data_IF_638667100484
#
_entry.id   IF_638667100484
#
_cell.length_a   1.000
_cell.length_b   1.000
_cell.length_c   1.000
_cell.angle_alpha   90.00
_cell.angle_beta   90.00
_cell.angle_gamma   90.00
#
_symmetry.space_group_name_H-M   'P 1'
#
loop_
_entity.id
_entity.type
_entity.pdbx_description
1 polymer ?
#
# COMPACT_ATOMS: atom_id res chain seq x y z
N UNK A 1 -25.92 -4.40 2.78
CA UNK A 1 -26.30 -3.25 2.34
C UNK A 1 -25.86 -2.03 3.22
N UNK A 2 -25.64 -1.82 4.45
CA UNK A 2 -25.22 -0.23 4.78
C UNK A 2 -23.56 -0.64 5.24
N UNK A 3 -23.02 -1.87 5.83
CA UNK A 3 -21.76 -2.59 5.81
C UNK A 3 -20.92 -2.29 4.59
N UNK A 4 -21.33 -2.56 3.64
CA UNK A 4 -20.45 -2.53 2.39
C UNK A 4 -19.86 -0.96 2.25
N UNK A 5 -21.16 -0.40 1.85
CA UNK A 5 -20.73 1.13 1.61
C UNK A 5 -19.86 1.87 2.30
N UNK A 6 -19.69 1.52 3.85
CA UNK A 6 -18.74 1.92 4.96
C UNK A 6 -17.49 0.94 4.61
N UNK A 7 -17.58 -0.27 4.19
CA UNK A 7 -15.76 -0.62 3.65
C UNK A 7 -15.73 -0.26 2.54
N UNK A 8 -16.45 0.10 1.46
CA UNK A 8 -16.18 0.79 -0.10
C UNK A 8 -15.49 2.04 0.23
N UNK A 9 -16.22 2.89 1.41
CA UNK A 9 -15.61 4.37 1.17
C UNK A 9 -14.10 4.17 2.39
N UNK A 10 -14.17 3.48 3.54
CA UNK A 10 -13.05 3.07 4.19
C UNK A 10 -11.65 2.55 2.51
N UNK A 11 -11.92 1.71 2.11
CA UNK A 11 -11.32 1.40 1.17
C UNK A 11 -10.49 2.16 0.30
N UNK A 12 -11.57 2.99 -0.13
CA UNK A 12 -11.22 4.57 -1.01
C UNK A 12 -10.30 5.87 -0.56
N UNK A 13 -10.37 5.49 1.03
CA UNK A 13 -9.63 6.47 1.83
C UNK A 13 -8.50 5.68 1.62
N UNK A 14 -8.48 4.29 2.28
CA UNK A 14 -7.29 3.67 2.21
C UNK A 14 -6.41 3.83 1.19
N UNK A 15 -6.54 3.48 0.05
CA UNK A 15 -5.96 3.56 -1.12
C UNK A 15 -5.93 5.17 -2.11
N UNK A 16 -6.79 5.93 -1.30
CA UNK A 16 -6.09 7.38 -1.60
C UNK A 16 -5.07 8.08 -0.66
N UNK A 17 -4.88 7.34 0.39
CA UNK A 17 -3.63 7.69 1.25
C UNK A 17 -2.74 6.85 0.92
N UNK A 18 -2.75 5.50 0.37
CA UNK A 18 -1.05 4.90 -0.36
C UNK A 18 -1.05 5.42 -1.88
N UNK A 19 -2.02 5.98 -2.64
CA UNK A 19 -1.38 6.93 -3.89
C UNK A 19 -0.96 8.34 -3.24
N UNK A 20 -1.31 8.96 -2.18
CA UNK A 20 -0.68 10.48 -1.64
C UNK A 20 1.15 9.81 -1.50
N UNK A 21 1.39 8.93 -0.41
CA UNK A 21 2.47 8.07 -0.29
C UNK A 21 3.38 7.55 -1.40
N UNK A 22 2.62 6.83 -2.62
CA UNK A 22 3.40 6.69 -3.64
C UNK A 22 3.63 7.84 -4.85
N UNK A 23 3.07 8.85 -4.47
CA UNK A 23 3.15 10.15 -5.41
C UNK A 23 4.21 11.15 -4.52
N UNK A 24 4.00 11.53 -3.44
CA UNK A 24 4.69 12.47 -2.53
C UNK A 24 6.01 11.29 -1.69
N UNK A 25 6.01 10.43 -1.07
CA UNK A 25 7.10 10.13 -0.54
C UNK A 25 8.24 9.18 -1.40
N UNK A 26 7.96 8.38 -2.10
CA UNK A 26 8.22 7.93 -3.08
C UNK A 26 8.90 8.18 -4.77
N UNK A 27 7.83 9.11 -5.28
CA UNK A 27 8.00 9.44 -6.53
C UNK A 27 8.78 11.01 -6.41
N UNK A 28 8.27 11.55 -5.86
CA UNK A 28 8.79 13.23 -5.79
C UNK A 28 9.88 13.54 -4.83
N UNK A 29 10.05 12.81 -3.35
CA UNK A 29 11.45 12.56 -2.94
C UNK A 29 12.27 11.68 -3.93
N UNK A 30 11.93 10.74 -4.26
CA UNK A 30 13.04 9.61 -4.86
C UNK A 30 13.84 9.87 -6.04
N UNK A 31 12.78 10.71 -7.19
CA UNK A 31 13.42 10.90 -8.04
C UNK A 31 14.79 11.80 -7.98
N UNK A 32 14.61 13.33 -7.11
CA UNK A 32 15.52 13.54 -7.12
C UNK A 32 16.80 13.37 -6.66
N UNK A 33 16.83 12.47 -5.52
CA UNK A 33 17.52 11.69 -5.04
C UNK A 33 18.51 10.92 -6.26
N UNK A 34 17.55 10.32 -6.99
CA UNK A 34 17.70 8.87 -7.74
C UNK A 34 18.76 9.75 -9.21
N UNK A 35 18.17 10.95 -9.12
CA UNK A 35 18.92 12.36 -10.29
C UNK A 35 20.20 12.66 -9.38
N UNK A 36 20.33 12.42 -8.54
CA UNK A 36 21.54 13.25 -7.37
C UNK A 36 22.77 11.65 -7.36
N UNK A 37 22.24 10.90 -7.04
CA UNK A 37 22.87 9.71 -6.88
C UNK A 37 22.48 8.25 -7.55
N UNK A 38 22.63 8.26 -8.94
CA UNK A 38 22.25 7.14 -9.79
C UNK A 38 22.61 5.96 -9.68
N UNK A 39 23.74 5.69 -9.04
CA UNK A 39 24.04 4.52 -8.67
C UNK A 39 23.76 3.83 -7.69
N UNK A 40 23.19 4.56 -6.83
CA UNK A 40 22.17 3.56 -5.87
C UNK A 40 20.88 2.93 -6.41
N UNK A 41 21.11 2.00 -6.24
CA UNK A 41 20.18 0.75 -6.59
C UNK A 41 18.77 0.81 -5.58
N UNK A 42 19.28 1.31 -4.31
CA UNK A 42 18.06 1.35 -3.47
C UNK A 42 17.38 2.55 -3.83
N UNK A 43 17.44 3.80 -4.29
CA UNK A 43 16.90 4.69 -4.72
C UNK A 43 15.88 4.43 -6.44
N UNK A 44 16.41 3.60 -6.94
CA UNK A 44 16.16 3.18 -7.93
C UNK A 44 14.40 2.37 -7.70
N UNK A 45 14.94 1.39 -6.62
CA UNK A 45 14.17 0.63 -6.15
C UNK A 45 12.50 1.34 -5.40
N UNK A 46 12.93 2.18 -4.33
CA UNK A 46 12.05 3.33 -4.25
C UNK A 46 10.99 4.09 -4.95
N UNK A 47 12.00 4.70 -6.12
CA UNK A 47 11.24 4.92 -7.47
C UNK A 47 10.10 3.99 -7.76
N UNK A 48 10.70 2.88 -8.22
CA UNK A 48 9.98 1.54 -8.85
C UNK A 48 8.65 1.68 -7.57
N UNK A 49 8.54 1.10 -6.48
CA UNK A 49 7.89 1.44 -5.52
C UNK A 49 6.70 1.72 -5.44
N UNK A 50 7.22 3.53 -5.94
CA UNK A 50 6.41 4.34 -5.92
C UNK A 50 5.34 4.14 -6.66
N UNK A 51 6.18 4.18 -8.08
CA UNK A 51 5.15 4.16 -9.50
C UNK A 51 3.92 2.32 -9.56
N UNK A 52 4.62 1.48 -8.96
CA UNK A 52 3.60 0.84 -8.38
C UNK A 52 2.71 0.19 -7.69
N UNK A 53 2.91 0.89 -6.25
CA UNK A 53 1.75 1.65 -5.15
C UNK A 53 0.59 2.99 -5.96
N UNK A 54 1.21 3.34 -7.05
CA UNK A 54 0.27 4.49 -7.60
C UNK A 54 -0.17 3.88 -8.54
N UNK A 55 0.17 2.93 -9.55
CA UNK A 55 -1.00 2.28 -10.31
C UNK A 55 -2.09 1.60 -9.58
N UNK A 56 -1.03 0.65 -8.84
CA UNK A 56 -2.08 -0.48 -7.69
C UNK A 56 -3.26 0.60 -6.99
N UNK A 57 -3.11 1.54 -6.73
CA UNK A 57 -3.70 2.41 -5.93
C UNK A 57 -5.27 2.80 -6.59
N UNK A 58 -4.99 3.10 -7.85
CA UNK A 58 -5.81 3.94 -9.12
C UNK A 58 -6.62 2.87 -9.09
N UNK A 59 -6.17 1.56 -9.79
CA UNK A 59 -6.93 0.25 -10.16
C UNK A 59 -7.64 -0.31 -8.94
N UNK A 60 -6.45 -0.33 -8.07
CA UNK A 60 -7.74 -0.51 -6.53
C UNK A 60 -9.17 0.26 -6.54
N UNK A 61 -9.41 1.43 -6.63
CA UNK A 61 -10.03 2.59 -6.35
C UNK A 61 -11.51 2.11 -7.57
N UNK A 62 -10.74 2.24 -8.88
CA UNK A 62 -11.87 2.03 -9.58
C UNK A 62 -12.51 0.36 -9.66
N UNK A 63 -12.11 -0.64 -9.41
CA UNK A 63 -12.67 -1.84 -9.07
C UNK A 63 -13.16 -1.81 -7.79
N UNK A 64 -13.17 -1.40 -6.76
CA UNK A 64 -13.76 -1.49 -5.19
C UNK A 64 -15.29 -0.58 -5.91
N UNK A 65 -15.24 0.53 -6.83
CA UNK A 65 -16.27 1.53 -7.36
C UNK A 65 -17.77 0.75 -8.37
N UNK A 66 -16.38 -0.57 -9.03
CA UNK A 66 -17.32 -1.08 -9.85
C UNK A 66 -17.54 -2.49 -9.44
N UNK A 67 -17.76 -2.52 -7.75
CA UNK A 67 -18.20 -3.88 -7.35
C UNK A 67 -17.90 -5.32 -7.87
N UNK A 68 -16.69 -4.96 -8.88
CA UNK A 68 -15.90 -6.55 -9.35
C UNK A 68 -15.46 -7.33 -8.29
N UNK A 69 -16.30 -8.20 -7.35
CA UNK A 69 -14.89 -8.55 -5.61
C UNK A 69 -14.10 -9.52 -6.35
N UNK A 70 -14.30 -9.88 -7.04
CA UNK A 70 -12.48 -10.92 -8.12
C UNK A 70 -11.66 -10.10 -7.81
N UNK A 71 -11.61 -9.13 -8.61
CA UNK A 71 -10.89 -8.38 -9.13
C UNK A 71 -10.28 -7.72 -7.95
N UNK A 72 -11.46 -7.36 -7.12
CA UNK A 72 -11.06 -6.76 -5.87
C UNK A 72 -10.07 -7.69 -4.94
N UNK A 73 -10.18 -8.97 -4.80
CA UNK A 73 -9.30 -10.05 -4.41
C UNK A 73 -8.10 -9.98 -5.06
N UNK A 74 -8.00 -10.23 -6.03
CA UNK A 74 -6.65 -10.15 -7.06
C UNK A 74 -6.03 -8.79 -6.53
N UNK A 75 -6.49 -7.49 -6.26
CA UNK A 75 -6.10 -6.25 -5.74
C UNK A 75 -5.40 -6.55 -4.61
N UNK A 76 -6.15 -7.18 -3.66
CA UNK A 76 -5.59 -7.26 -2.38
C UNK A 76 -4.14 -8.50 -2.41
N UNK A 77 -4.07 -9.19 -3.14
CA UNK A 77 -2.66 -10.31 -3.15
C UNK A 77 -1.38 -9.36 -3.92
N UNK A 78 -2.21 -8.21 -4.93
CA UNK A 78 -0.95 -7.40 -5.87
C UNK A 78 -0.52 -6.59 -4.46
N UNK A 79 -1.51 -5.63 -3.77
CA UNK A 79 -1.13 -5.42 -2.28
C UNK A 79 -0.21 -6.14 -1.15
N UNK A 80 -0.30 -6.91 -1.13
CA UNK A 80 0.39 -8.11 0.07
C UNK A 80 2.06 -8.06 -0.80
N UNK A 81 2.11 -8.24 -1.85
CA UNK A 81 3.54 -8.18 -2.29
C UNK A 81 3.99 -7.10 -2.40
N UNK A 82 2.94 -5.84 -2.55
CA UNK A 82 3.61 -4.24 -2.30
C UNK A 82 4.34 -4.21 -1.25
N UNK A 83 3.10 -5.17 -0.19
CA UNK A 83 3.81 -4.74 1.24
C UNK A 83 4.98 -5.55 1.69
N UNK A 84 5.26 -6.93 1.16
CA UNK A 84 6.04 -7.73 1.17
C UNK A 84 7.48 -6.75 0.88
N UNK A 85 7.30 -6.50 -0.33
CA UNK A 85 8.63 -5.48 -1.39
C UNK A 85 8.44 -4.31 -0.37
N UNK A 86 7.48 -3.84 0.40
CA UNK A 86 8.20 -2.59 1.28
C UNK A 86 8.80 -2.55 2.43
N UNK A 87 8.13 -3.56 3.58
CA UNK A 87 8.63 -4.29 4.65
C UNK A 87 10.48 -4.46 4.15
N UNK A 88 10.85 -5.35 2.51
CA UNK A 88 11.99 -5.36 2.40
C UNK A 88 13.08 -4.18 2.11
N UNK A 89 12.60 -3.56 1.40
CA UNK A 89 13.18 -2.01 1.45
C UNK A 89 13.43 -1.13 2.44
N UNK A 90 12.77 -1.26 3.34
CA UNK A 90 12.87 -0.31 4.43
C UNK A 90 13.88 -1.18 6.00
N UNK A 91 13.41 -2.74 6.10
CA UNK A 91 14.16 -3.16 6.53
C UNK A 91 15.97 -2.52 5.92
N UNK A 92 16.33 -3.01 4.62
CA UNK A 92 17.60 -2.66 4.55
C UNK A 92 18.02 -1.60 4.41
N UNK A 93 16.85 -0.48 4.45
CA UNK A 93 17.52 0.89 4.77
C UNK A 93 18.24 1.28 6.01
N UNK A 94 16.70 0.16 6.87
CA UNK A 94 16.94 0.86 8.24
C UNK A 94 19.05 -0.18 8.57
N UNK A 95 19.05 -1.09 8.46
CA UNK A 95 20.45 -1.75 8.43
C UNK A 95 21.22 -1.14 7.74
N UNK A 96 21.18 -0.19 7.06
CA UNK A 96 22.65 0.59 6.04
C UNK A 96 22.66 1.69 7.34
N UNK A 97 21.82 2.36 7.76
CA UNK A 97 22.01 3.69 8.17
C UNK A 97 21.95 3.33 9.94
N UNK A 98 21.68 1.98 10.19
CA UNK A 98 22.00 1.47 11.44
C UNK A 98 22.92 2.14 12.13
N UNK A 99 23.83 2.05 11.37
CA UNK A 99 25.30 2.36 12.04
C UNK A 99 26.00 3.80 12.52
N UNK A 100 24.82 4.91 11.55
CA UNK A 100 25.35 6.10 11.55
C UNK A 100 24.34 7.02 11.88
N UNK A 101 23.49 7.07 12.36
CA UNK A 101 22.40 7.74 13.05
C UNK A 101 22.91 7.69 14.35
N UNK A 102 22.44 8.99 15.18
CA UNK A 102 21.76 9.21 16.34
C UNK A 102 20.85 7.87 17.04
N UNK A 103 20.83 7.64 18.32
CA UNK A 103 20.19 6.89 19.18
C UNK A 103 18.53 7.11 18.66
N UNK A 104 18.50 8.33 18.89
CA UNK A 104 17.10 9.32 19.20
C UNK A 104 16.27 8.98 17.45
N UNK A 105 16.98 9.32 16.24
CA UNK A 105 16.41 9.34 15.47
C UNK A 105 16.21 7.99 15.06
N UNK A 106 16.94 6.80 15.29
CA UNK A 106 17.01 5.51 14.71
C UNK A 106 14.94 5.27 15.63
N UNK A 107 15.08 5.39 16.56
CA UNK A 107 13.79 4.67 16.99
C UNK A 107 12.80 5.34 16.48
N UNK A 108 13.16 6.95 16.22
CA UNK A 108 11.52 7.83 15.47
C UNK A 108 11.66 6.75 14.01
N UNK A 109 12.65 6.58 13.18
CA UNK A 109 12.71 5.82 11.75
C UNK A 109 11.64 4.48 12.33
N UNK A 110 12.16 3.72 13.27
CA UNK A 110 11.29 2.11 13.19
C UNK A 110 10.24 2.59 13.98
N UNK A 111 9.74 3.15 14.41
CA UNK A 111 8.49 3.61 14.83
C UNK A 111 7.56 4.35 13.73
N UNK A 112 8.29 5.07 12.80
CA UNK A 112 7.14 5.56 11.22
C UNK A 112 7.02 3.69 10.76
N UNK A 113 8.19 2.95 10.28
CA UNK A 113 8.01 2.20 9.64
C UNK A 113 6.93 1.14 9.85
N UNK A 114 7.04 0.94 11.68
CA UNK A 114 6.18 0.24 12.17
C UNK A 114 4.32 0.33 11.92
N UNK A 115 4.38 1.90 12.19
CA UNK A 115 3.17 2.55 12.10
C UNK A 115 2.80 2.10 10.86
N UNK A 116 2.90 2.65 9.73
CA UNK A 116 2.95 2.48 8.09
C UNK A 116 2.45 0.96 7.96
N UNK A 117 2.83 0.01 8.16
CA UNK A 117 3.12 -1.31 8.26
C UNK A 117 2.10 -1.86 8.64
N UNK A 118 1.28 -1.40 10.31
CA UNK A 118 0.21 -1.16 10.63
C UNK A 118 -0.99 -1.09 10.13
N UNK A 119 -0.88 -0.07 9.48
CA UNK A 119 -1.97 0.72 8.68
C UNK A 119 -1.90 0.24 7.02
N UNK A 120 -1.07 -0.64 6.86
CA UNK A 120 -0.74 -1.05 5.43
C UNK A 120 -1.78 -2.87 5.93
N UNK A 121 -1.13 -3.66 6.42
CA UNK A 121 -1.90 -4.46 7.10
C UNK A 121 -3.07 -4.49 7.51
N UNK A 122 -3.37 -3.35 8.14
CA UNK A 122 -5.28 -3.28 8.50
C UNK A 122 -6.38 -2.96 7.07
N UNK A 123 -5.45 -2.47 6.30
CA UNK A 123 -5.96 -2.25 4.58
C UNK A 123 -5.90 -3.24 4.10
N UNK A 124 -5.12 -4.45 4.05
CA UNK A 124 -4.78 -5.68 3.84
C UNK A 124 -6.46 -6.20 4.05
N UNK A 125 -6.33 -6.09 5.51
CA UNK A 125 -7.50 -7.04 5.86
C UNK A 125 -9.06 -6.47 5.81
N UNK A 126 -9.31 -5.18 5.70
CA UNK A 126 -10.14 -4.66 5.35
C UNK A 126 -10.91 -4.73 3.64
N UNK A 127 -9.18 -5.54 2.81
CA UNK A 127 -9.58 -5.58 1.08
C UNK A 127 -10.00 -6.75 1.21
N UNK A 128 -9.46 -7.49 1.67
CA UNK A 128 -9.72 -9.25 1.93
C UNK A 128 -11.12 -9.27 2.36
N UNK A 129 -11.32 -9.16 3.51
CA UNK A 129 -13.10 -8.64 3.89
C UNK A 129 -13.84 -8.30 3.14
N UNK A 130 -13.97 -7.32 2.74
CA UNK A 130 -14.18 -6.65 1.78
C UNK A 130 -15.20 -7.47 0.83
N UNK A 131 -13.97 -8.53 0.09
CA UNK A 131 -14.36 -8.95 -1.53
C UNK A 131 -14.61 -10.41 -0.71
N UNK A 132 -14.93 -10.76 0.37
CA UNK A 132 -15.35 -11.81 0.58
C UNK A 132 -16.98 -11.65 1.00
N UNK A 133 -17.08 -10.56 1.95
CA UNK A 133 -18.62 -10.41 1.79
C UNK A 133 -19.55 -9.84 0.78
N UNK A 134 -18.75 -8.78 0.09
CA UNK A 134 -19.33 -8.91 -1.46
C UNK A 134 -19.47 -10.09 -2.43
N UNK A 135 -18.62 -10.74 -2.51
CA UNK A 135 -19.29 -12.25 -2.98
C UNK A 135 -20.26 -12.54 -2.63
N UNK A 136 -20.43 -12.74 -1.11
CA UNK A 136 -21.83 -13.60 -1.07
C UNK A 136 -22.97 -12.77 -1.16
N UNK A 137 -23.05 -11.23 -1.08
CA UNK A 137 -24.20 -10.25 -1.25
C UNK A 137 -24.45 -11.14 -2.64
N UNK A 138 -23.78 -10.62 -3.45
CA UNK A 138 -24.15 -10.91 -5.23
C UNK A 138 -24.64 -12.71 -5.28
N UNK A 139 -23.93 -13.79 -4.84
CA UNK A 139 -24.84 -15.14 -5.16
C UNK A 139 -26.12 -15.01 -4.63
N UNK A 140 -26.64 -14.37 -3.18
CA UNK A 140 -27.53 -14.81 -2.81
C UNK A 140 -28.89 -13.57 -3.43
N UNK A 141 -28.22 -12.79 -3.97
CA UNK A 141 -29.24 -11.84 -5.07
C UNK A 141 -29.22 -12.33 -6.55
N UNK A 142 -29.06 -13.23 -7.09
CA UNK A 142 -28.97 -14.33 -8.38
C UNK A 142 -29.78 -15.37 -8.27
N UNK A 143 -29.89 -15.76 -6.55
CA UNK A 143 -31.17 -17.16 -6.58
C UNK A 143 -32.82 -16.51 -6.33
N UNK A 144 -32.86 -15.31 -6.17
CA UNK A 144 -34.29 -14.59 -6.08
C UNK A 144 -34.68 -14.11 -7.60
#
# INVERSE_FOLDING_TARGET
MRLIKLLQIYLTIFYGQLLSIGLFENLLTGIPELVENSQSYFNIARVCLGVLILIQSIFSIIVIWNKNFNIVFITGILLTVIFVAYIIVNTIHLTQIFSQIKAIDKYKLIIEVLTKSIILLLGLIVTFFYSSRGSYELVESEQI
#
